data_IF_087204574338
#
_entry.id   IF_087204574338
#
_cell.length_a   1.000
_cell.length_b   1.000
_cell.length_c   1.000
_cell.angle_alpha   90.00
_cell.angle_beta   90.00
_cell.angle_gamma   90.00
#
_symmetry.space_group_name_H-M   'P 1'
#
loop_
_entity.id
_entity.type
_entity.pdbx_description
1 polymer ?
#
# COMPACT_ATOMS: atom_id res chain seq x y z
N UNK A 1 0.34 2.21 -26.58
CA UNK A 1 -0.64 1.91 -25.83
C UNK A 1 -0.38 1.48 -24.32
N UNK A 2 -0.28 2.37 -23.30
CA UNK A 2 0.06 2.12 -21.98
C UNK A 2 -1.47 1.62 -20.56
N UNK A 3 -1.05 0.38 -20.79
CA UNK A 3 -1.94 0.26 -19.57
C UNK A 3 -1.48 0.10 -18.58
N UNK A 4 -2.21 1.38 -17.73
CA UNK A 4 -1.39 1.07 -16.26
C UNK A 4 -2.39 1.37 -15.56
N UNK A 5 -2.12 0.56 -14.20
CA UNK A 5 -2.94 0.55 -12.83
C UNK A 5 -4.33 0.43 -12.79
N UNK A 6 -4.34 -0.92 -12.40
CA UNK A 6 -5.98 -1.34 -11.98
C UNK A 6 -6.09 -0.70 -10.56
N UNK A 7 -7.11 0.75 -10.95
CA UNK A 7 -8.16 0.98 -10.25
C UNK A 7 -9.36 1.32 -11.04
N UNK A 8 -9.61 0.86 -12.00
CA UNK A 8 -10.50 0.73 -12.44
C UNK A 8 -10.97 -0.37 -12.92
N UNK A 9 -12.74 -1.21 -13.27
CA UNK A 9 -12.71 -2.30 -13.99
C UNK A 9 -12.52 -1.64 -15.60
N UNK A 10 -12.14 -1.92 -15.73
CA UNK A 10 -11.77 -2.09 -17.57
C UNK A 10 -12.36 -2.43 -18.36
N UNK A 11 -13.42 -2.15 -18.77
CA UNK A 11 -14.58 -3.19 -19.90
C UNK A 11 -13.72 -2.23 -21.09
N UNK A 12 -12.99 -3.48 -21.92
CA UNK A 12 -12.42 -3.08 -23.15
C UNK A 12 -13.70 -4.03 -23.57
N UNK A 13 -14.64 -3.20 -24.60
CA UNK A 13 -15.65 -3.81 -25.67
C UNK A 13 -14.41 -3.99 -26.77
N UNK A 14 -14.64 -5.24 -27.40
CA UNK A 14 -14.11 -5.16 -28.10
C UNK A 14 -14.90 -4.86 -29.71
N UNK A 15 -15.12 -4.15 -30.43
CA UNK A 15 -15.97 -4.04 -31.49
C UNK A 15 -15.47 -5.02 -32.77
N UNK A 16 -15.76 -6.22 -33.15
CA UNK A 16 -15.74 -7.09 -34.27
C UNK A 16 -17.08 -7.15 -34.67
N UNK A 17 -17.52 -7.19 -36.00
CA UNK A 17 -18.60 -6.65 -36.37
C UNK A 17 -18.40 -8.22 -37.21
N UNK A 18 -18.52 -9.30 -36.65
CA UNK A 18 -18.93 -10.83 -36.64
C UNK A 18 -19.37 -11.40 -35.68
N UNK A 19 -20.36 -12.17 -36.30
CA UNK A 19 -21.35 -13.10 -35.12
C UNK A 19 -20.70 -14.13 -34.10
N UNK A 20 -19.29 -13.70 -33.75
CA UNK A 20 -18.95 -14.32 -32.55
C UNK A 20 -19.02 -14.41 -31.43
N UNK A 21 -19.25 -14.92 -30.40
CA UNK A 21 -19.40 -14.47 -28.70
C UNK A 21 -18.82 -13.39 -28.73
N UNK A 22 -19.52 -12.66 -28.38
CA UNK A 22 -19.27 -11.58 -27.20
C UNK A 22 -18.55 -11.89 -25.69
N UNK A 23 -17.12 -10.77 -25.60
CA UNK A 23 -16.77 -11.22 -23.75
C UNK A 23 -16.07 -10.33 -23.27
N UNK A 24 -16.14 -9.70 -22.27
CA UNK A 24 -15.66 -9.10 -21.45
C UNK A 24 -14.57 -9.11 -20.35
N UNK A 25 -13.91 -8.77 -19.82
CA UNK A 25 -12.45 -8.73 -18.85
C UNK A 25 -13.31 -8.91 -17.32
N UNK A 26 -13.39 -9.19 -16.59
CA UNK A 26 -13.29 -8.66 -14.49
C UNK A 26 -12.52 -9.07 -14.11
N UNK A 27 -11.97 -8.13 -13.21
CA UNK A 27 -10.53 -8.38 -12.20
C UNK A 27 -11.17 -8.86 -10.79
N UNK A 28 -10.66 -10.32 -10.81
CA UNK A 28 -11.29 -11.04 -9.94
C UNK A 28 -10.21 -11.27 -8.76
N UNK A 29 -10.94 -11.13 -7.30
CA UNK A 29 -9.97 -12.14 -6.44
C UNK A 29 -10.45 -12.78 -5.50
N UNK A 30 -9.79 -13.96 -5.44
CA UNK A 30 -9.68 -15.14 -4.79
C UNK A 30 -9.21 -15.55 -2.94
N UNK A 31 -9.03 -14.26 -2.98
CA UNK A 31 -7.71 -13.75 -1.44
C UNK A 31 -6.94 -12.78 -1.23
N UNK A 32 -6.27 -12.62 0.04
CA UNK A 32 -5.62 -11.64 0.30
C UNK A 32 -4.55 -12.31 0.79
N UNK A 33 -3.97 -11.31 1.66
CA UNK A 33 -2.26 -11.53 1.61
C UNK A 33 -1.99 -10.05 3.42
N UNK A 34 -1.79 -10.95 4.06
CA UNK A 34 -1.60 -9.84 5.74
C UNK A 34 0.25 -9.62 5.83
N UNK A 35 0.72 -8.63 5.49
CA UNK A 35 1.97 -8.07 5.86
C UNK A 35 2.01 -8.12 7.12
N UNK A 36 2.97 -9.13 7.68
CA UNK A 36 3.12 -8.46 9.01
C UNK A 36 4.42 -8.29 9.25
N UNK A 37 4.77 -7.00 10.08
CA UNK A 37 6.34 -6.41 10.39
C UNK A 37 7.18 -7.06 11.11
N UNK A 38 6.38 -8.01 12.16
CA UNK A 38 7.26 -8.38 13.10
C UNK A 38 6.96 -7.67 13.93
N UNK A 39 8.52 -7.58 14.91
CA UNK A 39 9.20 -6.57 15.80
C UNK A 39 10.32 -6.84 16.20
N UNK A 40 11.58 -5.63 15.71
CA UNK A 40 12.67 -5.66 15.76
C UNK A 40 13.47 -5.88 16.76
N UNK A 41 12.26 -4.62 17.74
CA UNK A 41 12.90 -4.87 18.96
C UNK A 41 12.89 -5.80 20.19
N UNK A 42 12.38 -6.98 19.43
CA UNK A 42 12.23 -8.44 20.40
C UNK A 42 12.75 -8.93 19.23
N UNK A 43 13.26 -9.51 18.45
CA UNK A 43 13.61 -10.01 17.12
C UNK A 43 12.88 -10.96 16.88
N UNK A 44 11.44 -10.21 16.46
CA UNK A 44 10.16 -10.97 15.94
C UNK A 44 10.47 -10.73 14.54
N UNK A 45 10.42 -11.87 13.36
CA UNK A 45 10.97 -11.75 12.56
C UNK A 45 9.31 -11.40 11.69
N UNK A 46 9.35 -10.91 10.56
CA UNK A 46 8.27 -10.20 10.03
C UNK A 46 7.62 -11.83 8.98
N UNK A 47 6.53 -11.94 8.36
CA UNK A 47 6.06 -12.79 8.14
C UNK A 47 4.68 -12.31 7.24
N UNK A 48 4.11 -13.48 6.71
CA UNK A 48 3.02 -13.65 5.27
C UNK A 48 2.05 -14.49 5.61
N UNK A 49 0.50 -13.77 6.22
CA UNK A 49 -1.09 -14.42 6.27
C UNK A 49 -1.36 -14.24 5.09
N UNK A 50 -1.82 -15.90 4.65
CA UNK A 50 -2.74 -15.55 3.15
C UNK A 50 -3.95 -15.83 3.69
N UNK A 51 -5.08 -15.36 3.46
CA UNK A 51 -6.04 -15.30 3.35
C UNK A 51 -7.01 -16.37 2.18
N UNK A 52 -7.44 -17.45 1.96
CA UNK A 52 -8.30 -17.54 1.20
C UNK A 52 -9.72 -17.60 0.88
N UNK A 53 -10.42 -16.76 -0.33
CA UNK A 53 -11.96 -16.69 0.18
C UNK A 53 -13.01 -17.58 0.09
N UNK A 54 -12.71 -18.43 -0.87
CA UNK A 54 -13.68 -19.31 -0.91
C UNK A 54 -13.86 -20.90 0.08
N UNK A 55 -12.72 -20.49 1.37
CA UNK A 55 -12.81 -21.75 2.32
C UNK A 55 -12.73 -20.70 3.66
N UNK A 56 -12.44 -19.30 3.83
CA UNK A 56 -12.85 -18.64 4.69
C UNK A 56 -11.65 -19.12 5.62
N UNK A 57 -10.37 -19.59 5.12
CA UNK A 57 -9.11 -19.28 6.06
C UNK A 57 -8.16 -19.20 5.76
N UNK A 58 -7.47 -18.58 7.16
CA UNK A 58 -6.36 -17.68 7.11
C UNK A 58 -4.80 -18.59 7.24
N UNK A 59 -4.02 -19.12 6.79
CA UNK A 59 -2.48 -19.43 6.95
C UNK A 59 -1.51 -18.41 7.17
N UNK A 60 -1.34 -18.83 8.74
CA UNK A 60 -0.02 -17.53 9.14
C UNK A 60 1.57 -17.94 8.69
N UNK A 61 2.01 -17.09 8.37
CA UNK A 61 3.36 -17.49 8.06
C UNK A 61 3.94 -18.40 6.84
N UNK A 62 2.25 -18.30 5.65
CA UNK A 62 2.63 -18.57 4.25
C UNK A 62 3.69 -18.95 3.88
N UNK A 63 4.84 -17.78 3.79
CA UNK A 63 5.95 -18.25 3.31
C UNK A 63 6.93 -18.94 3.47
N UNK A 64 7.08 -18.93 5.33
CA UNK A 64 7.84 -20.15 5.85
C UNK A 64 7.63 -21.68 5.67
N UNK A 65 5.96 -21.43 5.58
CA UNK A 65 5.71 -23.27 5.48
C UNK A 65 6.12 -23.42 3.88
N UNK A 66 5.77 -23.07 3.19
CA UNK A 66 6.59 -23.42 1.52
C UNK A 66 7.86 -22.77 1.37
N UNK A 67 8.95 -22.58 2.21
CA UNK A 67 10.71 -22.08 1.94
C UNK A 67 11.29 -23.05 2.99
N UNK A 68 10.60 -23.76 3.52
CA UNK A 68 11.98 -24.75 4.08
C UNK A 68 11.81 -24.12 5.79
N UNK A 69 11.00 -22.87 6.20
CA UNK A 69 11.11 -22.47 7.44
C UNK A 69 11.44 -21.33 7.52
N UNK A 70 12.14 -20.35 6.52
CA UNK A 70 13.12 -19.26 5.94
C UNK A 70 11.99 -18.10 6.34
N UNK A 71 12.24 -17.12 7.37
CA UNK A 71 11.32 -16.33 7.49
C UNK A 71 11.29 -15.25 6.45
N UNK A 72 10.58 -14.50 6.42
CA UNK A 72 10.20 -13.12 5.29
C UNK A 72 11.37 -12.33 5.49
N UNK A 73 12.00 -11.79 6.70
CA UNK A 73 13.46 -11.08 7.03
C UNK A 73 11.86 -9.81 7.73
N UNK A 74 13.11 -8.87 8.36
CA UNK A 74 13.03 -8.26 9.36
C UNK A 74 12.22 -6.86 8.95
N UNK A 75 11.26 -6.94 9.33
CA UNK A 75 9.96 -5.25 9.52
C UNK A 75 9.84 -5.35 7.62
N UNK A 76 9.41 -6.37 7.28
CA UNK A 76 8.26 -6.29 5.85
C UNK A 76 6.99 -5.31 6.36
N UNK A 77 6.94 -3.94 5.24
CA UNK A 77 6.52 -3.02 4.90
C UNK A 77 5.15 -3.03 3.94
N UNK A 78 5.15 -3.29 2.95
CA UNK A 78 4.10 -3.62 1.70
C UNK A 78 4.37 -4.28 0.49
N UNK A 79 3.28 -5.10 0.15
CA UNK A 79 3.29 -5.75 -0.88
C UNK A 79 2.81 -5.99 -1.84
N UNK A 80 2.56 -6.47 -3.16
CA UNK A 80 1.47 -6.53 -4.09
C UNK A 80 1.69 -7.69 -5.27
N UNK A 81 0.47 -8.02 -5.99
CA UNK A 81 0.60 -8.74 -6.82
C UNK A 81 0.26 -8.56 -8.37
N UNK A 82 1.81 -8.83 -8.89
CA UNK A 82 1.27 -8.01 -10.25
C UNK A 82 2.23 -9.93 -11.24
N UNK A 83 0.54 -9.99 -12.02
CA UNK A 83 0.93 -10.96 -13.12
C UNK A 83 0.47 -12.48 -12.47
N UNK A 84 1.79 -13.13 -12.35
CA UNK A 84 1.85 -14.36 -11.32
C UNK A 84 2.89 -14.69 -10.36
N UNK A 85 3.19 -13.41 -10.08
CA UNK A 85 4.22 -13.25 -8.91
C UNK A 85 3.58 -12.31 -7.61
N UNK A 86 4.09 -12.59 -6.73
CA UNK A 86 3.95 -11.64 -5.17
C UNK A 86 5.34 -10.47 -5.28
N UNK A 87 5.52 -9.72 -4.83
CA UNK A 87 6.41 -8.85 -4.39
C UNK A 87 5.99 -7.89 -3.01
N UNK A 88 6.87 -8.71 -1.81
CA UNK A 88 6.99 -7.94 -0.75
C UNK A 88 8.76 -7.29 -0.50
N UNK A 89 8.40 -6.07 0.10
CA UNK A 89 9.30 -5.13 0.45
C UNK A 89 9.66 -5.43 1.35
N UNK A 90 10.74 -5.60 2.15
CA UNK A 90 11.21 -5.94 3.87
C UNK A 90 12.04 -4.96 3.78
N UNK A 91 12.22 -3.90 4.64
CA UNK A 91 12.65 -2.92 5.08
C UNK A 91 14.13 -3.31 5.62
N UNK A 92 13.99 -3.76 6.99
CA UNK A 92 15.16 -4.43 8.13
C UNK A 92 15.94 -4.89 7.51
N UNK A 93 15.57 -5.86 6.35
CA UNK A 93 15.92 -6.68 5.54
C UNK A 93 17.06 -6.46 4.56
N UNK A 94 16.46 -5.19 3.71
CA UNK A 94 16.89 -5.04 2.85
C UNK A 94 16.53 -5.39 1.77
N UNK A 95 15.70 -6.31 1.16
CA UNK A 95 15.10 -7.12 -0.21
C UNK A 95 14.02 -6.42 -0.08
N UNK A 96 13.49 -7.08 -1.63
CA UNK A 96 12.56 -7.27 -2.23
C UNK A 96 11.87 -8.37 -2.70
N UNK A 97 11.05 -9.68 -1.88
CA UNK A 97 11.24 -10.82 -2.38
C UNK A 97 10.03 -10.98 -3.24
N UNK A 98 10.43 -11.61 -4.37
CA UNK A 98 9.99 -12.37 -5.22
C UNK A 98 8.90 -13.50 -5.07
N UNK A 99 8.03 -13.27 -4.88
CA UNK A 99 7.16 -14.96 -4.59
C UNK A 99 6.37 -15.35 -5.94
N UNK A 100 6.07 -16.89 -6.14
CA UNK A 100 5.36 -17.40 -6.70
C UNK A 100 4.17 -17.62 -6.33
N UNK A 101 2.77 -16.73 -6.72
CA UNK A 101 1.73 -16.41 -5.87
C UNK A 101 0.88 -17.76 -5.77
N UNK A 102 0.79 -18.67 -6.56
CA UNK A 102 0.39 -19.72 -6.10
C UNK A 102 0.97 -21.02 -5.05
N UNK A 103 2.42 -21.28 -5.42
CA UNK A 103 2.86 -22.04 -4.78
C UNK A 103 3.50 -21.50 -3.24
N UNK A 104 3.55 -19.96 -3.23
CA UNK A 104 3.92 -19.41 -2.01
C UNK A 104 5.76 -19.52 -2.03
N UNK A 105 6.17 -20.19 -3.29
CA UNK A 105 7.27 -20.47 -3.14
C UNK A 105 8.24 -19.29 -3.51
N UNK A 106 9.78 -18.70 -3.15
CA UNK A 106 10.49 -17.34 -3.77
C UNK A 106 11.11 -18.20 -4.64
N UNK A 107 10.79 -16.84 -5.92
CA UNK A 107 11.35 -17.01 -7.12
C UNK A 107 12.99 -16.55 -7.27
N UNK A 108 12.57 -15.28 -6.45
CA UNK A 108 14.07 -14.33 -6.19
C UNK A 108 14.04 -13.40 -4.93
N UNK A 109 15.29 -13.37 -4.09
CA UNK A 109 15.72 -12.62 -3.80
C UNK A 109 16.34 -11.48 -3.98
N UNK A 110 15.81 -10.11 -3.91
CA UNK A 110 16.10 -8.83 -4.55
C UNK A 110 16.93 -8.22 -3.60
N UNK A 111 18.33 -8.14 -3.25
CA UNK A 111 19.12 -7.92 -2.17
C UNK A 111 19.29 -6.19 -3.03
N UNK A 112 18.23 -5.02 -2.49
CA UNK A 112 18.28 -3.92 -2.47
C UNK A 112 19.44 -2.94 -2.67
N UNK A 113 20.48 -3.30 -1.67
CA UNK A 113 21.75 -2.84 -1.25
C UNK A 113 23.15 -3.33 -2.06
N UNK A 114 22.68 -4.31 -2.80
CA UNK A 114 23.77 -4.94 -4.16
C UNK A 114 23.14 -4.20 -5.38
N UNK A 115 21.79 -4.24 -5.50
CA UNK A 115 21.29 -3.74 -6.65
C UNK A 115 21.30 -2.09 -7.32
N UNK A 116 21.41 -1.60 -6.04
CA UNK A 116 21.19 0.14 -6.03
C UNK A 116 22.67 0.94 -5.49
N UNK A 117 23.35 -0.12 -4.34
CA UNK A 117 24.52 0.20 -3.48
C UNK A 117 24.06 0.02 -2.35
N UNK A 118 24.75 0.44 -1.13
CA UNK A 118 24.87 0.05 -0.11
C UNK A 118 24.18 1.69 0.83
N UNK A 119 24.19 2.27 0.11
CA UNK A 119 23.59 3.66 1.18
C UNK A 119 22.25 3.35 0.27
N UNK A 120 22.07 4.01 -1.00
CA UNK A 120 20.85 4.18 -1.77
C UNK A 120 19.61 3.39 -2.13
N UNK A 121 20.18 1.74 -1.24
CA UNK A 121 19.42 0.33 -1.33
C UNK A 121 18.91 0.23 -0.44
N UNK A 122 19.20 1.12 0.68
CA UNK A 122 18.84 1.01 2.28
C UNK A 122 16.87 1.00 2.36
N UNK A 123 16.82 -0.14 3.09
CA UNK A 123 15.21 0.27 3.75
C UNK A 123 14.57 0.75 2.71
N UNK A 124 13.93 -0.68 1.61
CA UNK A 124 13.06 -0.50 1.02
C UNK A 124 11.52 -0.20 1.80
N UNK A 125 11.07 0.77 0.87
CA UNK A 125 9.64 0.92 2.02
C UNK A 125 8.35 0.63 1.23
N UNK A 126 7.97 1.20 0.18
CA UNK A 126 6.62 0.98 -0.77
C UNK A 126 6.81 0.59 -2.10
N UNK A 127 5.62 -0.12 -2.49
CA UNK A 127 6.17 -0.48 -4.05
C UNK A 127 4.96 -0.47 -4.83
N UNK A 128 5.16 -0.44 -6.02
CA UNK A 128 4.09 -0.33 -7.13
C UNK A 128 4.60 -1.08 -8.54
N UNK A 129 3.62 -1.82 -9.77
CA UNK A 129 4.33 -2.31 -10.13
C UNK A 129 3.28 -1.74 -11.64
N UNK A 130 4.13 -1.99 -12.87
CA UNK A 130 3.40 -1.30 -14.09
C UNK A 130 4.34 -1.64 -15.42
N UNK A 131 3.58 -1.91 -16.40
CA UNK A 131 4.67 -2.24 -18.28
C UNK A 131 6.22 -2.60 -17.68
N UNK A 132 5.49 -4.17 -17.16
CA UNK A 132 6.42 -5.15 -16.93
C UNK A 132 7.29 -4.66 -16.13
N UNK A 133 7.05 -3.87 -14.83
CA UNK A 133 8.00 -3.50 -13.72
C UNK A 133 7.45 -3.22 -12.77
N UNK A 134 8.50 -3.46 -11.35
CA UNK A 134 8.28 -2.58 -10.18
C UNK A 134 8.77 -1.83 -9.80
N UNK A 135 8.59 -0.73 -9.32
CA UNK A 135 9.13 0.41 -8.28
C UNK A 135 8.92 0.18 -7.30
N UNK A 136 9.79 0.16 -6.20
CA UNK A 136 9.69 1.12 -4.90
C UNK A 136 10.92 2.20 -4.77
N UNK A 137 10.47 2.69 -3.42
CA UNK A 137 11.09 3.20 -2.90
C UNK A 137 12.33 2.65 -1.75
N UNK A 138 12.97 3.81 -1.59
CA UNK A 138 14.29 2.97 -0.37
C UNK A 138 14.42 4.48 0.14
N UNK A 139 15.02 4.23 1.62
CA UNK A 139 15.54 5.44 2.71
C UNK A 139 16.77 6.20 2.06
N UNK A 140 17.33 5.63 1.33
CA UNK A 140 18.54 5.95 0.50
C UNK A 140 18.16 7.05 -0.17
N UNK A 141 16.84 7.59 -0.38
CA UNK A 141 16.64 8.82 -1.71
C UNK A 141 16.75 8.44 -2.53
N UNK A 142 16.00 6.93 -3.27
CA UNK A 142 15.83 6.66 -4.62
C UNK A 142 14.66 6.09 -4.83
N UNK A 143 13.83 6.05 -5.96
CA UNK A 143 12.73 5.32 -6.90
C UNK A 143 13.69 4.02 -7.45
N UNK A 144 13.85 2.82 -7.32
CA UNK A 144 14.54 1.72 -8.53
C UNK A 144 13.10 1.34 -9.68
N UNK A 145 13.52 1.22 -10.26
CA UNK A 145 12.77 0.69 -11.39
C UNK A 145 13.61 -1.02 -11.97
N UNK A 146 12.79 -2.14 -11.44
CA UNK A 146 13.19 -3.45 -11.95
C UNK A 146 12.14 -4.33 -12.26
N UNK A 147 12.94 -4.85 -14.27
CA UNK A 147 12.10 -5.46 -14.70
C UNK A 147 11.59 -7.38 -14.31
N UNK A 148 10.47 -7.31 -14.37
CA UNK A 148 10.04 -8.61 -13.78
C UNK A 148 9.32 -9.90 -14.31
N UNK A 149 10.85 -10.03 -15.29
CA UNK A 149 11.32 -11.33 -16.10
C UNK A 149 12.46 -11.21 -15.78
N UNK A 150 13.41 -10.73 -15.89
CA UNK A 150 15.12 -11.06 -15.86
C UNK A 150 15.09 -10.53 -14.06
N UNK A 151 14.73 -10.20 -13.02
CA UNK A 151 14.80 -9.16 -11.93
C UNK A 151 16.24 -7.86 -11.97
N UNK A 152 16.56 -7.49 -13.12
CA UNK A 152 17.64 -6.57 -13.42
C UNK A 152 17.14 -5.13 -12.88
N UNK A 153 17.94 -4.33 -12.52
CA UNK A 153 17.40 -2.83 -12.29
C UNK A 153 17.35 -1.94 -14.08
N UNK A 154 16.36 -1.40 -14.49
CA UNK A 154 16.20 -1.06 -15.56
C UNK A 154 16.78 0.95 -15.67
N UNK A 155 16.20 1.47 -14.17
CA UNK A 155 16.72 2.98 -13.98
C UNK A 155 16.23 2.80 -12.71
N UNK A 156 17.07 3.87 -12.22
CA UNK A 156 16.91 4.56 -10.48
C UNK A 156 16.84 5.70 -10.02
N UNK A 157 15.82 6.79 -9.98
CA UNK A 157 15.78 7.71 -9.68
C UNK A 157 15.94 8.56 -8.15
N UNK A 158 16.49 9.06 -7.89
CA UNK A 158 16.44 9.88 -7.25
C UNK A 158 16.17 10.80 -6.77
N UNK A 159 15.24 11.01 -5.66
CA UNK A 159 14.24 11.90 -4.99
C UNK A 159 14.51 12.10 -4.02
N UNK A 160 13.62 12.31 -3.03
CA UNK A 160 13.75 13.85 -1.90
C UNK A 160 14.45 12.68 -0.57
N UNK A 161 14.45 13.38 0.39
CA UNK A 161 14.70 12.38 1.39
C UNK A 161 13.45 11.79 2.13
N UNK A 162 13.77 10.12 2.28
CA UNK A 162 12.99 9.39 3.19
C UNK A 162 11.65 9.25 2.86
N UNK A 163 11.75 9.09 0.90
CA UNK A 163 10.32 8.39 0.65
C UNK A 163 9.69 7.01 0.77
N UNK A 164 8.35 7.36 1.30
CA UNK A 164 7.28 7.10 1.15
C UNK A 164 6.55 5.81 0.48
N UNK A 165 5.32 6.26 0.42
CA UNK A 165 4.22 6.08 -0.64
C UNK A 165 4.20 6.41 -1.97
N UNK A 166 4.11 5.94 -3.10
CA UNK A 166 4.45 6.41 -4.69
C UNK A 166 3.52 6.00 -5.05
N UNK A 167 2.40 6.63 -6.29
CA UNK A 167 1.94 6.28 -7.40
C UNK A 167 2.22 6.75 -8.94
N UNK A 168 1.63 5.54 -9.66
CA UNK A 168 1.83 6.22 -11.12
C UNK A 168 0.13 6.48 -11.96
N UNK A 169 0.69 7.28 -12.48
CA UNK A 169 -0.61 8.35 -13.62
C UNK A 169 0.34 8.36 -14.72
N UNK A 170 -0.61 7.91 -15.91
CA UNK A 170 0.33 7.63 -16.96
C UNK A 170 1.84 7.36 -17.60
N UNK A 171 2.60 8.60 -17.95
CA UNK A 171 4.33 7.98 -17.97
C UNK A 171 4.90 8.70 -16.82
N UNK A 172 3.98 9.02 -15.20
CA UNK A 172 4.62 9.43 -14.20
C UNK A 172 4.41 9.00 -13.16
N UNK A 173 5.25 9.37 -12.25
CA UNK A 173 5.28 8.09 -10.96
C UNK A 173 5.44 9.64 -9.93
N UNK A 174 4.80 9.85 -8.96
CA UNK A 174 4.67 10.50 -7.74
C UNK A 174 5.18 9.85 -6.50
N UNK A 175 6.35 10.48 -5.84
CA UNK A 175 6.58 10.09 -4.98
C UNK A 175 6.37 10.98 -3.42
N UNK A 176 5.84 10.78 -2.28
CA UNK A 176 6.09 11.29 -1.58
C UNK A 176 7.18 11.33 -0.32
N UNK A 177 8.43 12.19 0.25
CA UNK A 177 9.21 12.12 1.16
C UNK A 177 8.92 12.83 2.28
N UNK A 178 8.95 11.67 3.12
CA UNK A 178 8.59 12.24 4.36
C UNK A 178 9.66 13.25 5.18
N UNK A 179 10.83 12.93 4.89
CA UNK A 179 12.06 13.55 5.60
C UNK A 179 12.10 12.73 6.70
N UNK A 180 11.19 11.50 7.06
CA UNK A 180 11.64 11.43 8.58
C UNK A 180 10.85 11.87 9.54
N UNK A 181 9.33 12.14 9.45
CA UNK A 181 9.01 13.35 9.63
C UNK A 181 9.29 14.34 10.74
N UNK A 182 10.35 15.36 10.17
CA UNK A 182 11.00 16.65 10.58
C UNK A 182 10.45 17.13 9.99
N UNK A 183 9.28 17.46 9.17
CA UNK A 183 8.55 18.42 8.89
C UNK A 183 9.13 19.18 7.42
N UNK A 184 9.67 18.77 6.89
CA UNK A 184 10.84 19.12 5.69
C UNK A 184 10.38 17.95 4.78
N UNK A 185 9.31 17.89 4.85
CA UNK A 185 8.88 16.86 3.77
C UNK A 185 8.04 16.93 2.18
N UNK A 186 8.53 16.65 1.47
CA UNK A 186 8.01 17.57 -0.14
C UNK A 186 7.82 15.79 -1.04
N UNK A 187 7.95 16.47 -2.13
CA UNK A 187 6.89 15.78 -3.13
C UNK A 187 8.02 15.68 -4.21
N UNK A 188 8.68 14.48 -4.94
CA UNK A 188 8.84 14.24 -6.35
C UNK A 188 7.92 13.50 -7.40
N UNK A 189 8.50 14.57 -8.48
CA UNK A 189 7.64 13.63 -9.88
C UNK A 189 8.26 13.05 -10.41
N UNK A 190 8.39 11.81 -10.98
CA UNK A 190 9.50 11.14 -12.24
C UNK A 190 8.63 10.85 -13.53
N UNK A 191 8.76 11.63 -14.40
CA UNK A 191 8.61 11.05 -15.88
C UNK A 191 9.19 10.04 -16.25
N UNK A 192 8.85 9.06 -16.57
CA UNK A 192 9.43 7.60 -16.90
C UNK A 192 9.80 7.65 -18.71
N UNK A 193 9.28 8.81 -19.31
CA UNK A 193 9.64 8.51 -21.07
C UNK A 193 11.24 9.55 -20.90
N UNK A 194 11.30 10.43 -19.97
CA UNK A 194 12.60 11.44 -19.99
C UNK A 194 13.97 10.92 -19.27
N UNK A 195 13.02 10.40 -17.60
CA UNK A 195 13.93 10.01 -16.88
C UNK A 195 14.02 11.18 -15.95
N UNK A 196 13.55 12.33 -16.44
CA UNK A 196 13.59 13.45 -15.11
C UNK A 196 12.91 12.92 -14.31
N UNK A 197 13.48 13.84 -12.67
CA UNK A 197 12.98 13.80 -11.45
C UNK A 197 12.80 15.82 -11.49
N UNK A 198 11.57 15.95 -11.10
CA UNK A 198 11.33 17.50 -10.61
C UNK A 198 11.11 17.08 -9.09
N UNK A 199 11.70 17.57 -8.29
CA UNK A 199 11.61 17.59 -6.67
C UNK A 199 11.24 19.02 -5.92
N UNK A 200 10.13 18.95 -5.62
CA UNK A 200 9.67 20.00 -4.96
C UNK A 200 8.88 20.41 -3.65
N UNK A 201 9.34 21.53 -2.81
CA UNK A 201 8.60 21.83 -1.45
C UNK A 201 7.14 22.70 -2.14
N UNK A 202 6.30 21.68 -1.03
CA UNK A 202 4.69 22.08 -1.56
C UNK A 202 4.11 22.45 0.07
N UNK A 203 3.85 23.83 -0.11
CA UNK A 203 3.08 24.54 0.69
C UNK A 203 2.55 23.77 1.50
N UNK A 204 1.88 23.38 2.65
CA UNK A 204 0.94 22.68 3.46
C UNK A 204 1.23 21.21 3.56
N UNK A 205 2.16 20.45 2.99
CA UNK A 205 3.12 19.13 3.58
C UNK A 205 4.32 19.26 3.88
N UNK A 206 4.64 18.20 4.90
CA UNK A 206 5.30 18.24 6.06
C UNK A 206 5.79 17.04 6.21
N UNK A 207 5.14 15.69 6.14
CA UNK A 207 4.99 14.53 6.43
C UNK A 207 4.30 13.49 5.48
N UNK A 208 4.74 13.90 4.32
CA UNK A 208 3.83 12.60 3.18
C UNK A 208 4.03 11.32 3.39
N UNK A 209 3.15 10.58 3.44
CA UNK A 209 3.79 9.02 3.79
C UNK A 209 2.43 8.35 2.73
N UNK A 210 1.83 8.80 1.68
CA UNK A 210 0.80 8.38 0.80
C UNK A 210 0.51 9.20 -0.36
N UNK A 211 0.36 8.14 -1.76
CA UNK A 211 -0.26 9.33 -2.69
C UNK A 211 -1.41 8.51 -3.32
N UNK A 212 -1.98 9.14 -3.56
CA UNK A 212 -2.98 8.81 -4.28
C UNK A 212 -3.54 10.09 -5.84
N UNK A 213 -3.95 8.82 -6.57
CA UNK A 213 -4.47 9.36 -7.81
C UNK A 213 -5.62 8.77 -8.26
N UNK A 214 -6.37 10.56 -8.64
CA UNK A 214 -7.71 10.18 -9.23
C UNK A 214 -8.11 10.95 -10.20
N UNK A 215 -8.22 10.32 -11.29
CA UNK A 215 -8.44 11.05 -12.42
C UNK A 215 -7.61 12.39 -13.07
N UNK A 216 -5.86 11.78 -12.72
CA UNK A 216 -5.62 12.41 -12.82
C UNK A 216 -4.97 13.72 -11.55
N UNK A 217 -6.06 13.46 -10.71
CA UNK A 217 -5.39 14.75 -9.53
C UNK A 217 -4.75 14.12 -8.37
N UNK A 218 -3.68 14.29 -7.93
CA UNK A 218 -2.83 14.29 -6.59
C UNK A 218 -3.50 14.18 -5.11
N UNK A 219 -3.64 13.29 -4.47
CA UNK A 219 -3.88 13.26 -3.53
C UNK A 219 -2.84 12.78 -1.89
N UNK A 220 -2.04 13.42 -0.91
CA UNK A 220 -1.41 13.27 -0.44
C UNK A 220 -1.94 12.79 1.51
N UNK A 221 -1.84 11.71 1.85
CA UNK A 221 -1.63 11.66 2.77
C UNK A 221 -0.63 12.11 3.80
N UNK A 222 -0.66 13.22 4.35
CA UNK A 222 0.09 13.86 4.91
C UNK A 222 -0.15 13.60 7.08
N UNK A 223 1.15 12.83 7.47
CA UNK A 223 0.61 12.81 8.75
C UNK A 223 1.44 14.06 9.66
N UNK A 224 1.02 14.19 11.03
CA UNK A 224 1.78 15.01 11.82
C UNK A 224 3.46 14.83 12.02
N UNK A 225 4.27 15.85 12.61
CA UNK A 225 5.42 16.06 12.42
C UNK A 225 6.06 16.16 13.85
N UNK A 226 7.55 16.27 14.00
CA UNK A 226 8.07 16.35 15.02
C UNK A 226 9.34 17.45 15.18
N UNK A 227 8.52 18.56 15.84
CA UNK A 227 9.90 19.45 16.05
C UNK A 227 10.76 19.68 16.98
N UNK A 228 11.83 19.51 17.25
CA UNK A 228 12.80 19.05 18.18
C UNK A 228 13.41 18.06 18.56
N UNK A 229 14.16 17.75 19.33
CA UNK A 229 15.07 16.47 19.95
C UNK A 229 13.86 15.62 21.19
N UNK A 230 14.12 14.47 20.50
CA UNK A 230 13.41 13.12 21.75
C UNK A 230 14.79 13.53 23.06
N UNK A 231 13.81 13.05 24.05
CA UNK A 231 12.42 13.11 24.14
C UNK A 231 11.80 14.73 24.40
N UNK A 232 12.27 15.84 24.17
CA UNK A 232 11.68 17.40 24.44
C UNK A 232 10.64 17.59 22.81
N UNK A 233 10.60 16.57 21.80
CA UNK A 233 10.04 17.17 20.81
C UNK A 233 8.37 17.53 20.66
N UNK A 234 8.15 18.63 19.76
CA UNK A 234 6.71 18.81 20.08
C UNK A 234 6.06 18.21 18.84
N UNK A 235 4.72 17.59 19.03
CA UNK A 235 4.18 17.03 17.49
C UNK A 235 3.43 18.66 16.85
N UNK A 236 3.82 18.65 15.68
CA UNK A 236 3.20 19.99 14.96
C UNK A 236 1.96 19.12 13.76
N UNK A 237 1.14 20.10 13.55
CA UNK A 237 0.55 20.01 12.03
C UNK A 237 -0.50 19.00 12.48
N UNK A 238 -1.21 18.39 11.04
CA UNK A 238 -2.38 17.32 11.09
C UNK A 238 -2.22 16.00 10.12
N UNK A 239 -2.85 15.08 10.41
CA UNK A 239 -2.90 13.90 9.94
C UNK A 239 -4.29 14.03 9.17
N UNK A 240 -4.18 14.63 7.63
CA UNK A 240 -5.03 14.49 6.87
C UNK A 240 -4.81 14.18 5.01
N UNK A 241 -5.69 13.97 4.55
CA UNK A 241 -5.43 13.43 3.18
C UNK A 241 -5.85 15.13 2.26
N UNK A 242 -4.57 15.75 1.72
CA UNK A 242 -4.25 16.75 1.18
C UNK A 242 -4.41 17.01 -0.42
N UNK A 243 -5.12 17.43 -1.09
CA UNK A 243 -5.68 17.80 -2.52
C UNK A 243 -3.82 19.08 -2.83
N UNK A 244 -3.34 18.11 -3.98
CA UNK A 244 -1.80 19.24 -4.56
C UNK A 244 -2.49 19.63 -5.85
N UNK A 245 -2.50 21.10 -5.68
CA UNK A 245 -2.81 21.91 -6.70
C UNK A 245 -1.46 23.03 -6.73
N UNK A 246 -0.81 22.75 -7.78
CA UNK A 246 0.89 23.05 -7.64
C UNK A 246 1.63 23.07 -7.08
N UNK A 247 2.03 24.07 -6.36
CA UNK A 247 3.17 24.14 -4.85
C UNK A 247 1.91 24.29 -3.84
N UNK A 248 1.24 24.11 -3.74
CA UNK A 248 0.15 24.13 -2.58
C UNK A 248 -0.68 22.84 -2.33
N UNK A 249 -0.92 22.16 -1.00
CA UNK A 249 -1.95 21.39 -0.80
C UNK A 249 -2.84 21.90 0.01
N UNK A 250 -3.90 21.35 0.07
CA UNK A 250 -5.49 22.04 0.68
C UNK A 250 -5.63 20.55 1.36
N UNK A 251 -6.21 20.66 2.73
CA UNK A 251 -7.11 19.64 3.50
C UNK A 251 -8.21 19.75 3.01
N UNK A 252 -8.54 18.26 2.76
CA UNK A 252 -9.46 17.49 1.83
C UNK A 252 -10.24 16.78 3.11
N UNK A 253 -9.93 16.19 4.53
CA UNK A 253 -10.15 15.67 5.52
C UNK A 253 -9.27 15.12 6.14
N UNK A 254 -9.68 14.80 7.63
CA UNK A 254 -8.60 14.01 8.57
C UNK A 254 -8.69 12.47 8.03
N UNK A 255 -7.68 12.11 8.11
CA UNK A 255 -7.12 11.02 7.74
C UNK A 255 -5.72 10.44 8.38
N UNK A 256 -5.44 9.33 9.36
CA UNK A 256 -4.16 8.82 9.50
C UNK A 256 -4.26 7.82 8.86
N UNK A 257 -4.81 6.70 8.34
CA UNK A 257 -4.64 5.64 7.11
C UNK A 257 -5.61 5.71 6.49
N UNK A 258 -5.34 5.29 4.99
CA UNK A 258 -6.47 5.42 4.08
C UNK A 258 -5.89 4.63 2.96
N UNK A 259 -6.66 4.13 1.79
CA UNK A 259 -6.90 3.06 0.86
C UNK A 259 -7.72 4.15 -0.03
N UNK A 260 -7.78 3.64 -1.08
CA UNK A 260 -8.58 4.01 -2.63
C UNK A 260 -8.55 3.40 -3.32
N UNK A 261 -10.34 3.22 -3.41
CA UNK A 261 -11.08 2.28 -4.73
C UNK A 261 -11.69 3.29 -5.49
N UNK A 262 -12.18 3.10 -6.69
CA UNK A 262 -12.56 3.98 -7.84
C UNK A 262 -13.01 5.51 -7.27
N UNK A 263 -12.10 6.32 -7.27
CA UNK A 263 -12.09 7.64 -6.59
C UNK A 263 -12.56 7.95 -5.06
N UNK A 264 -12.63 7.16 -4.30
CA UNK A 264 -13.42 6.36 -2.75
C UNK A 264 -12.53 6.52 -2.44
N UNK A 265 -11.56 7.15 -1.51
CA UNK A 265 -10.68 6.95 0.14
C UNK A 265 -11.44 6.71 1.02
N UNK A 266 -11.32 5.42 1.75
CA UNK A 266 -11.66 4.78 2.59
C UNK A 266 -10.54 4.76 3.74
N UNK A 267 -11.05 5.56 5.02
CA UNK A 267 -10.16 6.29 5.98
C UNK A 267 -10.54 5.45 7.44
N UNK A 268 -9.41 5.80 7.95
CA UNK A 268 -9.51 5.97 9.78
C UNK A 268 -8.65 7.13 10.29
N UNK A 269 -8.91 7.70 10.63
CA UNK A 269 -8.88 9.00 11.38
C UNK A 269 -8.71 8.60 13.19
N UNK A 270 -8.09 9.00 13.78
CA UNK A 270 -7.71 9.16 15.51
C UNK A 270 -7.60 7.49 15.82
N UNK A 271 -6.47 6.84 15.05
CA UNK A 271 -6.33 5.48 15.69
C UNK A 271 -5.97 5.23 16.68
N UNK A 272 -5.23 6.39 17.42
CA UNK A 272 -4.79 6.32 18.98
C UNK A 272 -6.00 6.75 19.79
N UNK A 273 -6.78 6.85 19.58
CA UNK A 273 -8.64 7.27 20.50
C UNK A 273 -9.44 6.65 20.07
N UNK A 274 -10.60 7.33 19.74
CA UNK A 274 -11.61 6.80 19.25
C UNK A 274 -11.54 6.67 17.89
N UNK A 275 -11.43 5.79 17.77
CA UNK A 275 -10.86 5.47 15.78
C UNK A 275 -12.21 5.75 15.13
N UNK A 276 -12.49 6.78 14.38
CA UNK A 276 -13.65 6.87 13.32
C UNK A 276 -12.97 6.37 11.62
N UNK A 277 -14.18 5.91 11.13
CA UNK A 277 -13.80 5.20 9.76
C UNK A 277 -14.97 6.17 9.06
N UNK A 278 -14.64 6.66 7.75
CA UNK A 278 -15.23 7.31 7.09
C UNK A 278 -14.50 6.63 5.60
N UNK A 279 -15.65 7.64 4.80
CA UNK A 279 -15.49 7.10 2.85
C UNK A 279 -15.71 8.46 2.83
N UNK A 280 -14.43 9.09 1.69
CA UNK A 280 -14.35 10.51 1.00
C UNK A 280 -14.70 9.85 -0.44
N UNK A 281 -15.67 10.69 -0.95
CA UNK A 281 -15.73 10.15 -2.25
C UNK A 281 -15.14 11.92 -3.25
N UNK A 282 -14.19 11.56 -3.57
CA UNK A 282 -13.40 12.34 -4.21
C UNK A 282 -13.95 12.86 -5.97
N UNK A 283 -15.07 11.95 -6.51
CA UNK A 283 -15.95 12.16 -7.36
C UNK A 283 -16.87 12.57 -8.48
N UNK A 284 -17.41 13.57 -7.08
CA UNK A 284 -18.02 14.55 -6.94
C UNK A 284 -17.74 15.61 -6.54
N UNK A 285 -16.58 15.65 -6.07
CA UNK A 285 -15.86 17.17 -5.82
C UNK A 285 -14.08 16.77 -6.05
N UNK A 286 -13.50 16.71 -6.74
CA UNK A 286 -11.94 16.39 -6.72
C UNK A 286 -11.16 17.87 -5.49
N UNK A 287 -11.52 18.33 -5.97
CA UNK A 287 -11.16 19.33 -4.53
C UNK A 287 -11.25 19.62 -2.99
N UNK A 288 -12.52 19.03 -2.62
CA UNK A 288 -12.67 19.14 -1.51
C UNK A 288 -13.61 17.19 -0.73
N UNK A 289 -13.62 16.78 -1.86
CA UNK A 289 -14.78 15.58 -1.66
C UNK A 289 -15.61 15.80 -0.68
N UNK A 290 -16.64 14.64 -0.43
CA UNK A 290 -17.62 14.65 0.27
C UNK A 290 -17.57 13.51 1.07
N UNK A 291 -16.98 13.73 2.50
CA UNK A 291 -16.66 12.71 3.43
C UNK A 291 -18.17 12.39 4.30
N UNK A 292 -18.67 10.90 4.34
CA UNK A 292 -19.62 10.34 4.98
C UNK A 292 -19.46 9.16 5.74
N UNK A 293 -20.20 8.99 7.21
CA UNK A 293 -19.58 8.24 8.04
C UNK A 293 -19.55 6.15 7.51
N UNK A 294 -18.32 5.93 7.56
CA UNK A 294 -18.59 4.25 7.30
C UNK A 294 -18.94 3.23 8.44
N UNK A 295 -20.18 2.80 8.87
CA UNK A 295 -20.45 2.44 9.84
C UNK A 295 -20.12 0.78 9.69
N UNK A 296 -18.97 0.32 10.66
CA UNK A 296 -18.49 -0.68 10.60
C UNK A 296 -19.11 -1.62 11.79
N UNK A 297 -19.91 -2.54 11.40
CA UNK A 297 -20.86 -2.98 12.85
C UNK A 297 -20.09 -3.77 13.65
N UNK A 298 -18.59 -3.78 13.39
CA UNK A 298 -17.94 -4.16 14.58
C UNK A 298 -16.78 -3.60 15.15
N UNK A 299 -16.47 -3.35 15.21
CA UNK A 299 -15.25 -2.11 15.16
C UNK A 299 -13.90 -2.95 15.88
N UNK A 300 -12.37 -2.56 15.80
CA UNK A 300 -11.26 -3.10 15.88
C UNK A 300 -10.82 -2.42 16.81
N UNK A 301 -9.96 -3.05 18.02
CA UNK A 301 -9.57 -2.79 19.00
C UNK A 301 -8.07 -1.57 19.30
N UNK A 302 -7.48 -1.71 18.49
CA UNK A 302 -6.62 -0.72 18.05
C UNK A 302 -6.05 -1.13 16.27
N UNK A 303 -6.49 0.41 15.41
CA UNK A 303 -6.67 -0.04 13.95
C UNK A 303 -4.90 0.42 13.66
N UNK A 304 -4.47 -0.69 12.56
CA UNK A 304 -3.14 -0.60 12.34
C UNK A 304 -3.20 -0.43 10.80
N UNK A 305 -4.13 0.18 10.07
CA UNK A 305 -4.48 -0.08 8.58
C UNK A 305 -5.49 -0.50 8.06
N UNK A 306 -6.11 0.24 7.12
CA UNK A 306 -6.97 0.40 5.82
C UNK A 306 -7.08 -0.63 4.89
N UNK A 307 -7.81 -1.73 4.17
CA UNK A 307 -7.43 -1.31 2.79
C UNK A 307 -8.55 -2.25 1.63
N UNK A 308 -8.85 -1.89 0.31
CA UNK A 308 -10.44 -2.73 0.02
C UNK A 308 -9.69 -3.53 -1.07
N UNK A 309 -11.04 -4.20 -1.43
CA UNK A 309 -10.38 -5.16 -2.08
C UNK A 309 -11.21 -4.81 -3.87
N UNK A 310 -10.28 -4.26 -4.44
CA UNK A 310 -10.23 -3.68 -5.80
C UNK A 310 -11.75 -5.00 -6.96
N UNK A 311 -11.71 -6.11 -6.51
CA UNK A 311 -12.65 -6.40 -7.29
C UNK A 311 -14.00 -7.01 -6.93
N UNK A 312 -14.47 -6.84 -5.24
CA UNK A 312 -15.54 -7.61 -4.35
C UNK A 312 -15.71 -5.85 -3.61
N UNK A 313 -14.46 -5.09 -3.61
CA UNK A 313 -15.18 -4.02 -2.73
C UNK A 313 -15.63 -3.96 -0.80
N UNK A 314 -14.72 -5.27 -0.85
CA UNK A 314 -14.65 -5.61 0.72
C UNK A 314 -13.90 -5.04 1.20
N UNK A 315 -14.17 -4.54 2.81
CA UNK A 315 -13.11 -3.88 2.99
C UNK A 315 -11.82 -4.84 3.80
N UNK A 316 -11.02 -4.00 4.34
CA UNK A 316 -9.99 -4.84 5.38
C UNK A 316 -9.38 -4.09 6.46
N UNK A 317 -10.07 -4.11 7.75
CA UNK A 317 -9.65 -2.96 8.99
C UNK A 317 -8.21 -4.26 9.93
N UNK A 318 -6.89 -3.99 9.89
CA UNK A 318 -6.02 -4.71 10.27
C UNK A 318 -6.15 -4.02 11.93
N UNK A 319 -6.00 -4.72 12.83
CA UNK A 319 -5.70 -4.87 14.15
C UNK A 319 -4.67 -5.63 15.50
N UNK A 320 -4.40 -4.64 16.10
CA UNK A 320 -3.34 -5.32 17.28
C UNK A 320 -4.61 -5.60 18.10
N UNK A 321 -4.16 -6.97 18.79
CA UNK A 321 -4.80 -7.54 20.00
C UNK A 321 -4.56 -6.43 21.18
N UNK A 322 -5.87 -6.42 22.23
CA UNK A 322 -5.47 -6.13 23.69
C UNK A 322 -4.44 -6.52 24.47
N UNK A 323 -2.78 -6.30 24.80
CA UNK A 323 -2.41 -6.49 25.70
C UNK A 323 -2.96 -6.62 27.45
N UNK A 324 -2.96 -7.50 28.26
CA UNK A 324 -3.13 -7.26 29.66
C UNK A 324 -3.08 -5.99 30.32
N UNK A 325 -1.85 -4.92 30.12
CA UNK A 325 -1.90 -3.79 30.51
C UNK A 325 -3.35 -2.84 29.69
N UNK A 326 -4.23 -3.24 28.78
CA UNK A 326 -5.25 -2.72 28.29
C UNK A 326 -4.67 -1.57 26.90
N UNK A 327 -3.36 -1.77 26.12
CA UNK A 327 -2.85 -0.80 25.38
C UNK A 327 -3.00 -2.55 24.01
N UNK A 328 -2.52 -1.73 22.93
CA UNK A 328 -1.91 -2.60 22.00
C UNK A 328 -0.88 -3.32 22.40
N UNK A 329 -0.93 -4.82 21.98
CA UNK A 329 0.12 -5.89 22.15
C UNK A 329 1.05 -5.84 20.92
N UNK A 330 2.34 -5.36 20.86
CA UNK A 330 3.23 -5.21 19.56
C UNK A 330 4.35 -6.62 19.61
N UNK A 331 3.97 -7.74 21.30
CA UNK A 331 4.41 -8.40 20.87
C UNK A 331 4.17 -9.80 20.19
N UNK A 332 2.52 -10.14 20.40
CA UNK A 332 1.44 -11.27 19.60
C UNK A 332 1.45 -11.01 18.72
N UNK A 333 0.38 -12.09 18.12
CA UNK A 333 -0.17 -12.09 16.88
C UNK A 333 -1.33 -10.61 16.64
N UNK A 334 -1.45 -10.14 15.56
CA UNK A 334 -2.62 -9.31 15.68
C UNK A 334 -3.86 -9.67 14.57
N UNK A 335 -4.83 -9.00 14.49
CA UNK A 335 -5.71 -9.93 12.97
C UNK A 335 -6.16 -8.97 12.50
N UNK A 336 -7.02 -9.20 11.57
CA UNK A 336 -8.14 -8.29 10.62
C UNK A 336 -9.04 -9.16 10.24
N UNK A 337 -9.93 -7.81 10.14
CA UNK A 337 -11.63 -8.12 10.23
C UNK A 337 -11.66 -7.60 8.67
N UNK A 338 -12.63 -8.33 8.37
CA UNK A 338 -13.28 -8.54 6.97
C UNK A 338 -14.82 -8.08 6.54
N UNK A 339 -15.46 -6.97 6.20
CA UNK A 339 -16.32 -6.27 5.93
C UNK A 339 -16.71 -6.67 4.45
N UNK A 340 -18.12 -6.37 4.64
CA UNK A 340 -18.64 -6.00 3.11
C UNK A 340 -18.28 -4.96 2.79
N UNK A 341 -18.60 -4.36 1.45
CA UNK A 341 -18.39 -2.99 1.00
C UNK A 341 -19.37 -2.36 1.57
N UNK A 342 -20.42 -2.72 2.19
CA UNK A 342 -21.30 -1.80 3.12
C UNK A 342 -20.97 -1.91 4.68
N UNK A 343 -19.83 -2.18 5.16
CA UNK A 343 -19.22 -2.09 6.31
C UNK A 343 -20.00 -3.23 7.27
N UNK A 344 -20.73 -4.05 7.00
CA UNK A 344 -20.82 -5.40 7.66
C UNK A 344 -20.24 -6.73 7.89
N UNK A 345 -19.76 -6.54 9.08
CA UNK A 345 -19.06 -7.93 9.47
C UNK A 345 -19.15 -9.17 8.68
N UNK A 346 -17.74 -9.79 8.63
CA UNK A 346 -17.90 -10.92 7.63
C UNK A 346 -17.15 -12.09 8.26
N UNK A 347 -15.91 -11.78 8.42
CA UNK A 347 -14.71 -12.75 9.28
C UNK A 347 -13.97 -12.11 9.67
N UNK A 348 -13.34 -12.40 10.98
CA UNK A 348 -11.87 -12.62 11.84
C UNK A 348 -11.29 -13.32 11.34
N UNK A 349 -9.69 -12.64 11.12
CA UNK A 349 -8.95 -13.90 10.37
C UNK A 349 -7.45 -13.15 11.76
N UNK A 350 -7.05 -14.20 12.01
CA UNK A 350 -5.98 -14.54 13.22
C UNK A 350 -4.44 -13.86 12.16
N UNK A 351 -3.77 -13.04 12.02
CA UNK A 351 -2.29 -12.22 11.70
C UNK A 351 -1.08 -13.01 12.32
N UNK A 352 -0.09 -12.55 12.36
CA UNK A 352 1.55 -12.49 12.14
C UNK A 352 1.17 -11.13 13.24
N UNK A 353 2.35 -11.44 13.85
CA UNK A 353 3.23 -9.89 14.86
C UNK A 353 3.12 -9.20 13.72
N UNK A 354 2.39 -7.37 14.35
CA UNK A 354 2.84 -6.26 13.66
C UNK A 354 1.73 -6.34 12.17
N UNK A 355 0.67 -6.90 11.97
CA UNK A 355 0.10 -6.72 10.52
C UNK A 355 -0.16 -5.15 9.92
N UNK A 356 0.53 -4.35 9.21
CA UNK A 356 0.70 -3.65 8.70
C UNK A 356 0.05 -3.19 7.22
N UNK A 357 0.42 -4.22 6.22
CA UNK A 357 -0.86 -4.29 5.24
C UNK A 357 -1.18 -5.29 4.21
N UNK A 358 -2.37 -4.39 3.64
CA UNK A 358 -3.11 -5.53 2.63
C UNK A 358 -2.83 -5.62 1.89
N UNK A 359 -2.81 -6.63 0.43
CA UNK A 359 -2.54 -6.51 -0.74
C UNK A 359 -3.81 -7.88 -1.32
N UNK A 360 -4.17 -8.25 -2.22
CA UNK A 360 -5.22 -8.76 -3.21
C UNK A 360 -4.49 -9.95 -3.84
N UNK A 361 -4.70 -11.12 -3.64
CA UNK A 361 -4.58 -12.03 -5.34
C UNK A 361 -5.33 -11.71 -6.13
N UNK A 362 -5.28 -10.76 -7.30
CA UNK A 362 -6.16 -10.11 -7.64
C UNK A 362 -5.76 -11.39 -9.21
N UNK A 363 -6.50 -10.90 -10.42
CA UNK A 363 -6.45 -12.19 -11.79
C UNK A 363 -7.44 -11.04 -12.34
N UNK A 364 -7.61 -11.48 -13.45
CA UNK A 364 -8.35 -11.05 -14.88
C UNK A 364 -9.33 -12.63 -15.35
N UNK A 365 -10.43 -12.39 -15.36
CA UNK A 365 -11.59 -13.43 -15.60
C UNK A 365 -12.47 -13.35 -17.15
N UNK A 366 -11.63 -14.01 -18.33
CA UNK A 366 -12.68 -13.99 -19.36
C UNK A 366 -13.61 -14.16 -19.11
N UNK A 367 -15.20 -13.55 -18.95
CA UNK A 367 -16.53 -13.89 -19.13
C UNK A 367 -17.10 -13.43 -20.40
N UNK A 368 -18.04 -14.51 -21.23
CA UNK A 368 -18.87 -14.78 -22.05
C UNK A 368 -19.48 -14.12 -21.60
N UNK A 369 -20.33 -12.99 -22.61
CA UNK A 369 -21.71 -12.37 -23.01
C UNK A 369 -22.74 -13.67 -23.61
N UNK A 370 -23.68 -13.62 -22.74
CA UNK A 370 -25.01 -14.77 -23.01
C UNK A 370 -25.60 -13.71 -24.10
#
# INVERSE_FOLDING_TARGET
MVALLVSAPLFFTSCNDDNGPSFHYEVVSDGAFIVNSGNMYSSIDGSLTGINYASNVAVQKVFAANNGGQSLGSTPNDGLVYGDKMYVVVDGSNTVEVINKKTMQRIKQIKTTELLGAAEGKSPRHIIAGNGHIFFTTYGGYVAAVDTVNFKLTAKYKVGSYPEGLAGYASSIVVANSDYAKGHGNISIINLGTGEVETRNVEGINNPQKVFINNGNVYILDWVYYEGEYPNSVEKGESAIKYLAGNKATKVTDAYYASMLNGKLYIISNPYGEAKYSVCDLNSNPYQGTTTPLNLSEGVFSPAGIDVDPATGEIFVLSYNQGENGYADYYSNGYVKRYSKNGSYMYRYDTGVGPCAVFFNVGVKTILDN
#
